data_IF_922059366328
#
_entry.id   IF_922059366328
#
_cell.length_a   1.000
_cell.length_b   1.000
_cell.length_c   1.000
_cell.angle_alpha   90.00
_cell.angle_beta   90.00
_cell.angle_gamma   90.00
#
_symmetry.space_group_name_H-M   'P 1'
#
loop_
_entity.id
_entity.type
_entity.pdbx_description
1 polymer ?
#
# COMPACT_ATOMS: atom_id res chain seq x y z
N UNK A 1 -20.41 10.06 5.40
CA UNK A 1 -19.47 10.43 4.11
C UNK A 1 -19.31 8.98 3.76
N UNK A 2 -19.53 8.44 2.52
CA UNK A 2 -19.16 7.28 1.52
C UNK A 2 -18.28 6.82 1.16
N UNK A 3 -17.70 5.63 1.23
CA UNK A 3 -16.06 5.50 0.92
C UNK A 3 -16.07 5.60 -0.81
N UNK A 4 -14.94 6.49 -0.92
CA UNK A 4 -14.79 6.24 -2.41
C UNK A 4 -13.13 6.63 -2.23
N UNK A 5 -12.80 6.66 -3.82
CA UNK A 5 -11.41 6.64 -4.22
C UNK A 5 -11.62 7.63 -5.65
N UNK A 6 -10.55 8.34 -5.91
CA UNK A 6 -10.86 9.02 -7.05
C UNK A 6 -8.98 9.44 -7.41
N UNK A 7 -9.06 9.62 -8.63
CA UNK A 7 -7.68 10.65 -8.91
C UNK A 7 -7.53 12.36 -8.85
N UNK A 8 -7.09 12.83 -7.98
CA UNK A 8 -7.56 14.55 -7.66
C UNK A 8 -6.13 14.93 -8.85
N UNK A 9 -6.35 16.03 -10.10
CA UNK A 9 -5.54 16.96 -10.69
C UNK A 9 -5.95 17.94 -10.15
N UNK A 10 -5.03 18.85 -9.65
CA UNK A 10 -4.47 20.11 -9.24
C UNK A 10 -3.90 20.92 -10.36
N UNK A 11 -4.29 22.17 -10.35
CA UNK A 11 -3.90 23.04 -10.76
C UNK A 11 -2.61 23.85 -11.01
N UNK A 12 -1.54 23.02 -11.48
CA UNK A 12 -0.31 24.34 -10.84
C UNK A 12 0.52 23.60 -9.95
N UNK A 13 0.08 23.15 -8.51
CA UNK A 13 0.82 23.12 -7.28
C UNK A 13 1.02 21.79 -7.31
N UNK A 14 0.18 20.65 -7.71
CA UNK A 14 0.68 19.42 -6.82
C UNK A 14 0.82 18.46 -8.35
N UNK A 15 1.50 17.10 -8.33
CA UNK A 15 1.34 15.96 -8.90
C UNK A 15 0.26 15.28 -9.03
N UNK A 16 -0.65 14.70 -9.79
CA UNK A 16 -1.88 14.20 -9.96
C UNK A 16 -1.94 13.13 -8.67
N UNK A 17 -2.89 12.66 -7.57
CA UNK A 17 -2.58 11.91 -7.01
C UNK A 17 -3.86 10.62 -6.57
N UNK A 18 -4.02 9.87 -6.33
CA UNK A 18 -4.86 9.18 -5.59
C UNK A 18 -5.54 9.37 -3.98
N UNK A 19 -6.93 10.21 -4.03
CA UNK A 19 -7.32 10.29 -3.00
C UNK A 19 -8.47 9.16 -2.55
N UNK A 20 -8.55 8.88 -0.96
CA UNK A 20 -9.60 7.63 -0.95
C UNK A 20 -9.97 8.14 0.54
N UNK A 21 -11.40 7.60 0.71
CA UNK A 21 -12.15 7.86 1.96
C UNK A 21 -12.26 6.38 2.32
N UNK A 22 -12.09 5.53 3.87
CA UNK A 22 -12.72 4.86 4.06
C UNK A 22 -12.82 4.83 5.55
N UNK A 23 -14.30 4.26 5.43
CA UNK A 23 -14.87 4.42 6.78
C UNK A 23 -14.98 2.93 7.89
N UNK A 24 -14.74 1.89 7.02
CA UNK A 24 -14.96 0.62 7.42
C UNK A 24 -13.54 -0.14 7.10
N UNK A 25 -13.24 -1.21 8.13
CA UNK A 25 -11.82 -1.58 7.73
C UNK A 25 -11.64 -2.04 9.64
N UNK A 26 -11.14 -2.96 9.84
CA UNK A 26 -10.88 -3.53 11.01
C UNK A 26 -9.85 -2.79 11.75
N UNK A 27 -9.10 -1.60 11.48
CA UNK A 27 -8.73 -0.65 11.98
C UNK A 27 -9.45 0.78 11.88
N UNK A 28 -10.56 0.79 11.11
CA UNK A 28 -10.96 2.07 10.90
C UNK A 28 -12.60 1.27 11.01
N UNK A 29 -13.31 2.29 11.95
CA UNK A 29 -14.69 2.62 12.26
C UNK A 29 -15.33 3.43 11.73
N UNK A 30 -16.61 3.29 11.89
CA UNK A 30 -17.63 4.90 11.62
C UNK A 30 -17.71 5.94 12.69
N UNK A 31 -16.82 6.20 13.63
CA UNK A 31 -16.38 6.88 14.65
C UNK A 31 -14.78 7.27 14.53
N UNK A 32 -14.15 6.37 13.51
CA UNK A 32 -12.70 6.88 13.47
C UNK A 32 -12.67 6.73 11.37
N UNK A 33 -13.22 7.27 10.86
CA UNK A 33 -13.16 7.40 9.30
C UNK A 33 -11.50 7.81 9.09
N UNK A 34 -11.01 7.28 7.96
CA UNK A 34 -9.60 7.49 7.61
C UNK A 34 -9.77 8.41 6.08
N UNK A 35 -8.96 9.44 5.37
CA UNK A 35 -8.62 9.32 4.38
C UNK A 35 -7.04 8.89 4.27
N UNK A 36 -6.87 8.45 2.99
CA UNK A 36 -5.60 8.06 2.52
C UNK A 36 -5.31 9.04 1.02
N UNK A 37 -3.92 9.27 1.00
CA UNK A 37 -3.40 9.72 -0.08
C UNK A 37 -2.30 8.75 -1.05
N UNK A 38 -2.11 8.33 -2.35
CA UNK A 38 -1.24 7.93 -2.84
C UNK A 38 -0.51 8.66 -3.59
N UNK A 39 0.77 8.81 -4.07
CA UNK A 39 1.07 9.93 -5.10
C UNK A 39 1.17 9.37 -6.42
N UNK A 40 1.80 10.28 -7.37
CA UNK A 40 1.62 9.80 -8.95
C UNK A 40 2.14 8.97 -9.33
N UNK A 41 3.56 8.76 -8.53
CA UNK A 41 4.75 7.40 -8.83
C UNK A 41 5.12 7.60 -7.46
N UNK A 42 5.53 5.83 -7.07
CA UNK A 42 6.48 5.23 -5.81
C UNK A 42 7.88 4.76 -6.84
N UNK A 43 8.54 6.07 -6.99
CA UNK A 43 9.74 5.53 -7.65
C UNK A 43 10.36 4.01 -7.18
N UNK A 44 10.66 4.01 -5.86
CA UNK A 44 11.78 3.24 -5.09
C UNK A 44 10.59 1.75 -5.23
N UNK A 45 9.38 1.29 -5.44
CA UNK A 45 8.90 0.14 -5.56
C UNK A 45 8.87 0.50 -7.53
N UNK A 46 9.19 1.48 -8.20
CA UNK A 46 8.94 1.01 -9.42
C UNK A 46 7.18 1.12 -9.72
N UNK A 47 6.56 1.71 -9.09
CA UNK A 47 4.84 1.79 -8.91
C UNK A 47 4.48 3.15 -9.99
N UNK A 48 3.47 3.48 -10.68
CA UNK A 48 2.48 4.83 -10.81
C UNK A 48 1.11 4.31 -10.41
N UNK A 49 0.79 4.63 -9.23
CA UNK A 49 -0.77 4.01 -8.77
C UNK A 49 -1.75 5.21 -9.42
N UNK A 50 -1.53 6.20 -9.83
CA UNK A 50 -2.19 7.24 -10.51
C UNK A 50 -3.11 6.33 -12.15
N UNK A 51 -2.06 6.39 -12.67
CA UNK A 51 -1.37 5.33 -14.16
C UNK A 51 -2.33 4.42 -14.20
N UNK A 52 -2.04 3.25 -12.96
CA UNK A 52 -2.46 2.02 -12.98
C UNK A 52 -3.99 2.06 -12.59
N UNK A 53 -4.26 3.24 -12.08
CA UNK A 53 -6.04 3.19 -11.46
C UNK A 53 -6.74 3.43 -12.47
N UNK A 54 -6.21 4.65 -13.47
CA UNK A 54 -6.66 5.19 -14.85
C UNK A 54 -6.79 4.04 -15.73
N UNK A 55 -5.69 2.98 -16.06
CA UNK A 55 -5.64 2.21 -16.75
C UNK A 55 -6.65 0.85 -16.67
N UNK A 56 -6.41 1.04 -15.43
CA UNK A 56 -7.52 -0.25 -14.45
C UNK A 56 -9.46 0.01 -14.41
N UNK A 57 -9.31 1.49 -14.61
CA UNK A 57 -11.05 1.80 -14.71
C UNK A 57 -11.50 1.85 -16.34
N UNK A 58 -10.19 2.58 -17.03
CA UNK A 58 -10.54 2.29 -18.85
C UNK A 58 -10.65 1.13 -18.96
N UNK A 59 -9.75 -0.28 -18.60
CA UNK A 59 -9.60 -1.22 -19.33
C UNK A 59 -11.09 -2.36 -18.80
N UNK A 60 -11.23 -2.47 -17.53
CA UNK A 60 -12.23 -2.88 -16.36
C UNK A 60 -14.14 -2.32 -16.97
N UNK A 61 -14.06 -1.17 -17.58
CA UNK A 61 -15.24 -0.72 -18.07
C UNK A 61 -16.25 -0.01 -16.86
N UNK A 62 -15.42 0.13 -16.04
CA UNK A 62 -16.51 -0.15 -14.67
C UNK A 62 -17.10 1.33 -14.79
N UNK A 63 -18.44 1.31 -14.48
CA UNK A 63 -19.44 2.85 -14.59
C UNK A 63 -18.94 3.20 -13.54
N UNK A 64 -19.26 4.30 -12.92
CA UNK A 64 -19.34 5.63 -11.95
C UNK A 64 -19.81 4.97 -11.10
N UNK A 65 -19.15 5.10 -9.82
CA UNK A 65 -19.84 4.68 -8.67
C UNK A 65 -20.00 3.30 -7.84
N UNK A 66 -19.11 2.59 -8.91
CA UNK A 66 -18.89 0.64 -9.17
C UNK A 66 -17.62 0.96 -7.68
N UNK A 67 -17.38 -0.30 -6.98
CA UNK A 67 -16.64 -0.70 -6.17
C UNK A 67 -15.19 -1.28 -7.45
N UNK A 68 -14.54 -0.63 -6.87
CA UNK A 68 -12.85 -0.99 -7.35
C UNK A 68 -12.71 -2.17 -7.46
N UNK A 69 -12.09 -3.30 -7.57
CA UNK A 69 -11.58 -4.22 -8.01
C UNK A 69 -13.19 -5.63 -7.95
N UNK A 70 -14.36 -4.83 -8.70
CA UNK A 70 -15.41 -5.73 -8.87
C UNK A 70 -14.63 -7.20 -9.91
N UNK A 71 -15.20 -7.67 -9.31
CA UNK A 71 -15.36 -9.12 -10.26
C UNK A 71 -16.46 -8.57 -11.94
N UNK A 72 -16.80 -8.89 -12.89
CA UNK A 72 -17.85 -8.73 -13.69
C UNK A 72 -18.27 -10.17 -13.52
N UNK A 73 -19.82 -10.39 -13.51
CA UNK A 73 -21.00 -10.93 -13.31
C UNK A 73 -21.08 -11.49 -14.46
N UNK A 74 -20.21 -11.59 -15.91
CA UNK A 74 -20.44 -11.77 -17.18
C UNK A 74 -21.18 -10.49 -17.80
N UNK A 75 -22.01 -10.99 -18.66
CA UNK A 75 -23.25 -9.83 -19.64
C UNK A 75 -23.89 -9.13 -18.58
N UNK A 76 -24.00 -9.62 -17.44
CA UNK A 76 -25.33 -9.12 -16.28
C UNK A 76 -24.69 -8.41 -15.43
N UNK A 77 -23.74 -7.44 -15.18
CA UNK A 77 -23.40 -6.66 -14.66
C UNK A 77 -22.04 -6.72 -13.73
N UNK A 78 -21.74 -6.28 -12.24
CA UNK A 78 -20.84 -6.37 -11.65
C UNK A 78 -21.16 -6.50 -10.08
N UNK A 79 -20.40 -7.17 -9.40
CA UNK A 79 -20.64 -7.57 -8.19
C UNK A 79 -20.36 -6.46 -7.36
N UNK A 80 -21.06 -6.28 -5.96
CA UNK A 80 -21.23 -5.21 -5.72
C UNK A 80 -20.91 -6.02 -3.96
N UNK A 81 -20.25 -6.69 -3.77
CA UNK A 81 -19.46 -6.66 -2.70
C UNK A 81 -17.91 -6.61 -2.74
N UNK A 82 -17.43 -7.13 -1.77
CA UNK A 82 -16.07 -6.70 -1.92
C UNK A 82 -15.14 -7.74 -2.22
N UNK A 83 -14.52 -7.49 -2.78
CA UNK A 83 -13.31 -8.95 -4.01
C UNK A 83 -12.46 -9.81 -2.61
N UNK A 84 -13.16 -10.89 -2.61
CA UNK A 84 -12.47 -11.61 -1.62
C UNK A 84 -11.55 -12.95 -2.73
N UNK A 85 -11.20 -12.47 -3.95
CA UNK A 85 -10.28 -13.13 -4.52
C UNK A 85 -8.76 -12.31 -4.55
N UNK A 86 -8.40 -11.65 -4.05
CA UNK A 86 -7.41 -11.12 -3.92
C UNK A 86 -5.97 -12.20 -3.52
N UNK A 87 -6.05 -12.94 -2.36
CA UNK A 87 -4.70 -13.81 -2.03
C UNK A 87 -4.70 -14.95 -2.94
N UNK A 88 -5.69 -15.27 -3.91
CA UNK A 88 -5.73 -15.89 -4.90
C UNK A 88 -4.88 -15.27 -5.98
N UNK A 89 -5.74 -14.12 -6.36
CA UNK A 89 -5.37 -13.29 -7.62
C UNK A 89 -3.39 -12.89 -7.23
N UNK A 90 -3.12 -12.53 -6.33
CA UNK A 90 -1.53 -12.50 -5.29
C UNK A 90 -1.14 -13.94 -5.73
N UNK A 91 -1.28 -14.94 -5.43
CA UNK A 91 -0.46 -16.13 -5.21
C UNK A 91 -0.45 -16.38 -6.89
N UNK A 92 -1.52 -16.27 -7.64
CA UNK A 92 -0.94 -16.24 -9.19
C UNK A 92 -0.32 -15.44 -10.08
N UNK A 93 0.06 -14.26 -9.41
CA UNK A 93 0.59 -12.95 -10.02
C UNK A 93 2.07 -13.74 -9.52
N UNK A 94 2.52 -14.42 -8.27
CA UNK A 94 3.94 -14.70 -7.94
C UNK A 94 3.79 -15.66 -8.81
N UNK A 95 3.32 -16.67 -9.02
CA UNK A 95 3.81 -17.99 -9.55
C UNK A 95 4.03 -17.60 -11.33
N UNK A 96 3.60 -16.51 -11.67
CA UNK A 96 3.35 -16.23 -12.77
C UNK A 96 5.27 -15.28 -13.11
N UNK A 97 5.76 -14.76 -11.97
CA UNK A 97 6.77 -13.74 -11.75
C UNK A 97 7.89 -14.83 -11.50
N UNK A 98 7.56 -16.23 -10.71
CA UNK A 98 8.52 -16.77 -10.30
C UNK A 98 7.81 -18.41 -10.45
N UNK A 99 8.37 -19.19 -11.34
CA UNK A 99 7.70 -20.44 -11.95
C UNK A 99 8.47 -21.39 -11.67
N UNK A 100 9.45 -21.33 -11.18
CA UNK A 100 10.40 -22.15 -10.23
C UNK A 100 10.31 -21.76 -8.91
N UNK A 101 9.55 -21.14 -8.07
CA UNK A 101 9.13 -21.11 -6.92
C UNK A 101 8.18 -21.95 -6.36
N UNK A 102 8.49 -22.65 -5.26
CA UNK A 102 7.77 -23.70 -4.41
C UNK A 102 7.10 -22.82 -2.93
N UNK A 103 7.65 -21.94 -2.42
CA UNK A 103 6.71 -21.00 -1.92
C UNK A 103 5.90 -20.31 -1.86
N UNK A 104 5.38 -20.24 -2.79
CA UNK A 104 3.74 -19.28 -2.95
C UNK A 104 2.48 -19.87 -2.93
N UNK A 105 2.79 -21.04 -1.57
CA UNK A 105 1.62 -21.55 -0.68
C UNK A 105 1.49 -20.53 0.25
N UNK A 106 2.91 -19.63 0.53
CA UNK A 106 3.02 -19.23 1.93
C UNK A 106 2.38 -18.00 2.63
N UNK A 107 2.24 -17.27 1.21
CA UNK A 107 1.55 -16.16 0.94
C UNK A 107 -0.05 -15.84 1.30
N UNK A 108 -0.27 -15.51 1.97
CA UNK A 108 -1.72 -14.58 1.90
C UNK A 108 -2.66 -13.26 1.62
N UNK A 109 -3.57 -12.44 1.80
CA UNK A 109 -4.20 -11.77 1.51
C UNK A 109 -3.66 -10.65 2.50
N UNK A 110 -2.99 -11.00 3.99
CA UNK A 110 -2.30 -9.85 4.19
C UNK A 110 -0.40 -9.49 3.73
N UNK A 111 0.04 -10.75 2.57
CA UNK A 111 0.84 -10.66 2.33
C UNK A 111 1.46 -9.09 1.84
N UNK A 112 1.50 -8.61 0.78
CA UNK A 112 1.19 -7.41 0.17
C UNK A 112 1.58 -6.09 1.12
N UNK A 113 0.55 -6.11 1.93
CA UNK A 113 0.72 -5.36 3.15
C UNK A 113 1.65 -5.18 3.92
N UNK A 114 2.50 -6.56 4.68
CA UNK A 114 3.54 -6.79 5.46
C UNK A 114 4.57 -6.40 4.94
N UNK A 115 4.88 -6.73 3.61
CA UNK A 115 6.14 -6.52 2.89
C UNK A 115 6.35 -4.96 2.54
N UNK A 116 5.05 -4.26 2.45
CA UNK A 116 5.12 -2.71 2.18
C UNK A 116 6.21 -2.39 3.05
N UNK A 117 5.61 -2.68 4.49
CA UNK A 117 6.55 -2.07 5.51
C UNK A 117 7.75 -2.75 5.87
N UNK A 118 8.35 -3.62 5.60
CA UNK A 118 10.10 -4.14 5.43
C UNK A 118 10.14 -3.80 3.89
N UNK A 119 9.62 -3.15 3.16
CA UNK A 119 10.56 -2.39 2.09
C UNK A 119 10.61 -0.64 2.10
N UNK A 120 9.57 -0.11 2.70
CA UNK A 120 9.78 1.22 3.10
C UNK A 120 10.66 1.40 4.80
N UNK A 121 10.75 0.44 5.41
CA UNK A 121 11.94 0.62 6.41
C UNK A 121 13.20 0.84 6.09
N UNK A 122 14.02 0.07 5.49
CA UNK A 122 14.92 0.10 4.72
C UNK A 122 15.27 1.40 3.69
N UNK A 123 14.37 2.42 3.18
CA UNK A 123 14.67 3.09 2.81
C UNK A 123 14.83 4.42 3.66
N UNK A 124 14.63 4.05 4.80
CA UNK A 124 14.57 4.87 6.09
C UNK A 124 13.09 6.16 6.05
N UNK A 125 11.71 5.36 5.57
CA UNK A 125 10.58 6.03 6.25
C UNK A 125 10.46 5.62 7.39
N UNK A 126 10.40 6.69 8.25
CA UNK A 126 10.04 6.70 9.66
C UNK A 126 8.87 6.04 10.11
N UNK A 127 8.89 5.77 11.68
CA UNK A 127 7.94 4.56 11.66
C UNK A 127 6.54 5.20 11.64
N UNK A 128 5.84 6.38 11.86
CA UNK A 128 4.88 6.94 11.74
C UNK A 128 4.84 6.89 10.74
N UNK A 129 5.45 7.34 9.77
CA UNK A 129 5.16 7.05 7.84
C UNK A 129 4.76 6.14 7.07
N UNK A 130 5.35 5.27 8.20
CA UNK A 130 5.02 3.36 7.84
C UNK A 130 3.68 2.88 8.42
N UNK A 131 3.60 3.24 9.14
CA UNK A 131 2.48 3.12 9.95
C UNK A 131 1.39 3.74 9.55
N UNK A 132 1.21 5.09 9.28
CA UNK A 132 0.02 5.95 8.22
C UNK A 132 -0.20 4.97 6.95
N UNK A 133 0.85 5.27 6.38
CA UNK A 133 0.50 4.51 5.26
C UNK A 133 0.22 3.04 5.10
N UNK A 134 0.38 1.86 6.05
CA UNK A 134 0.31 0.65 6.25
C UNK A 134 -1.63 0.75 7.23
N UNK A 135 -1.88 1.54 6.91
CA UNK A 135 -3.23 1.15 7.89
C UNK A 135 -3.20 1.40 9.25
N UNK A 136 -2.18 1.01 9.91
CA UNK A 136 -1.47 0.49 11.20
C UNK A 136 -2.12 0.95 12.27
N UNK A 137 -2.60 0.42 13.86
CA UNK A 137 -2.80 1.46 14.49
C UNK A 137 -1.86 1.58 15.43
N UNK A 138 -1.05 2.73 16.19
CA UNK A 138 0.31 2.73 16.58
C UNK A 138 0.88 2.31 18.00
N UNK A 139 -0.15 1.44 18.91
CA UNK A 139 0.81 0.67 19.79
C UNK A 139 1.86 0.36 19.59
N UNK A 140 2.93 0.37 20.00
CA UNK A 140 4.40 -0.06 19.56
C UNK A 140 4.71 -1.06 19.18
N UNK A 141 3.52 -2.14 19.84
CA UNK A 141 3.59 -3.53 19.08
C UNK A 141 3.36 -3.95 17.82
N UNK A 142 2.28 -4.00 17.21
CA UNK A 142 1.68 -4.48 15.98
C UNK A 142 2.77 -3.84 14.36
N UNK A 143 3.60 -3.36 15.05
CA UNK A 143 4.18 -3.46 13.55
C UNK A 143 5.72 -3.60 14.04
N UNK A 144 6.54 -3.65 15.25
CA UNK A 144 7.70 -4.59 15.70
C UNK A 144 7.50 -5.44 15.26
N UNK A 145 6.16 -7.01 15.37
CA UNK A 145 6.13 -7.94 14.76
C UNK A 145 6.10 -7.93 13.02
N UNK A 146 5.94 -7.06 12.48
CA UNK A 146 6.64 -6.97 10.98
C UNK A 146 7.87 -6.72 10.62
N UNK A 147 8.95 -6.07 11.55
CA UNK A 147 10.05 -5.87 11.60
C UNK A 147 10.78 -6.71 11.97
N UNK A 148 10.83 -7.92 11.99
CA UNK A 148 11.86 -8.92 12.55
C UNK A 148 13.43 -8.68 11.54
N UNK A 149 13.98 -8.29 12.71
CA UNK A 149 15.15 -6.99 11.55
C UNK A 149 15.46 -8.01 10.49
N UNK A 150 15.82 -7.37 9.37
CA UNK A 150 15.69 -7.91 8.27
C UNK A 150 17.83 -7.59 8.59
N UNK A 151 18.24 -9.09 8.08
CA UNK A 151 19.78 -8.98 7.92
C UNK A 151 20.66 -7.33 7.65
N UNK A 152 20.01 -7.57 6.52
CA UNK A 152 20.68 -6.52 5.32
C UNK A 152 20.41 -5.25 6.26
N UNK A 153 19.45 -4.99 6.96
CA UNK A 153 19.25 -3.80 7.42
C UNK A 153 19.93 -3.17 8.78
N UNK A 154 20.08 -4.24 9.29
CA UNK A 154 21.22 -4.51 10.91
C UNK A 154 23.09 -4.28 10.11
N UNK A 155 23.25 -5.26 9.16
CA UNK A 155 23.97 -4.64 8.59
C UNK A 155 24.57 -3.27 7.87
N UNK A 156 23.71 -3.00 7.22
CA UNK A 156 23.76 -1.62 6.47
C UNK A 156 23.99 -0.79 8.04
N UNK A 157 23.26 -0.45 8.96
CA UNK A 157 23.29 0.27 10.12
C UNK A 157 24.57 -0.26 11.08
N UNK A 158 25.06 -1.16 11.00
CA UNK A 158 26.69 -1.57 11.42
C UNK A 158 27.22 -0.91 10.37
N UNK A 159 27.58 -1.04 9.29
CA UNK A 159 28.35 -0.46 7.96
C UNK A 159 28.56 0.90 8.17
N UNK A 160 27.47 1.48 9.09
CA UNK A 160 27.50 3.17 8.94
C UNK A 160 27.40 3.49 9.97
N UNK A 161 27.10 2.31 11.32
CA UNK A 161 28.42 2.78 12.48
C UNK A 161 29.68 2.83 12.54
N UNK A 162 30.07 4.18 12.53
CA UNK A 162 31.30 4.30 12.09
C UNK A 162 32.29 5.63 10.80
N UNK A 163 30.70 5.55 9.96
CA UNK A 163 30.97 6.56 8.78
C UNK A 163 30.24 7.68 9.07
N UNK A 164 30.62 8.78 9.33
CA UNK A 164 30.37 9.83 9.97
C UNK A 164 28.89 10.18 9.72
N UNK A 165 28.06 10.47 10.99
CA UNK A 165 26.88 10.70 11.36
C UNK A 165 26.33 11.57 10.12
N UNK A 166 24.79 10.89 9.56
CA UNK A 166 24.13 12.14 8.96
C UNK A 166 23.89 12.90 9.86
N UNK A 167 23.72 13.96 9.90
CA UNK A 167 22.93 15.09 10.23
C UNK A 167 21.61 14.62 10.42
N UNK A 168 20.90 14.25 11.47
CA UNK A 168 19.75 13.80 11.71
C UNK A 168 19.54 15.27 11.85
N UNK A 169 18.37 16.56 10.60
CA UNK A 169 18.39 17.65 10.84
C UNK A 169 16.87 17.39 11.56
N UNK A 170 17.32 17.85 12.80
CA UNK A 170 15.69 18.29 13.61
C UNK A 170 15.11 19.38 13.07
N UNK A 171 14.93 18.94 12.27
CA UNK A 171 13.15 19.98 11.10
C UNK A 171 11.59 19.60 10.96
N UNK A 172 11.33 19.31 12.29
CA UNK A 172 9.63 19.68 12.27
C UNK A 172 8.77 18.16 12.84
N UNK A 173 9.82 17.71 14.13
CA UNK A 173 8.31 17.63 14.96
C UNK A 173 7.49 18.50 15.65
N UNK A 174 6.44 18.58 14.71
CA UNK A 174 5.46 19.50 15.12
C UNK A 174 4.25 18.22 14.96
#
# INVERSE_FOLDING_TARGET
MQPYVMVVRTDGELSPYVRGYLSMDKNVDQRKPRKFYLPAEVPALGLSPVEELEDYIVASGLPSGSRLFSAPKGATGWHYTPYRGHGRAFKRAYARTFPEAADGHLYGSGSARKSLGQWLWPWGWSHRMISDVGGWYTPKVAMDLYFATHRATVLRALAQLGAEGPAVTAAHWD
#
